data_IF_610768959612
#
_entry.id   IF_610768959612
#
_cell.length_a   1.000
_cell.length_b   1.000
_cell.length_c   1.000
_cell.angle_alpha   90.00
_cell.angle_beta   90.00
_cell.angle_gamma   90.00
#
_symmetry.space_group_name_H-M   'P 1'
#
loop_
_entity.id
_entity.type
_entity.pdbx_description
1 polymer ?
#
# COMPACT_ATOMS: atom_id res chain seq x y z
N UNK A 1 36.24 9.33 -12.79
CA UNK A 1 35.21 7.94 -12.53
C UNK A 1 33.72 8.51 -12.07
N UNK A 2 32.98 8.61 -13.70
CA UNK A 2 31.53 8.74 -13.34
C UNK A 2 30.98 7.88 -12.79
N UNK A 3 30.75 7.71 -11.21
CA UNK A 3 29.69 6.82 -10.48
C UNK A 3 28.11 7.24 -11.09
N UNK A 4 27.89 6.34 -11.99
CA UNK A 4 26.48 6.16 -12.18
C UNK A 4 25.37 5.97 -11.12
N UNK A 5 24.74 6.93 -10.74
CA UNK A 5 23.83 6.60 -9.36
C UNK A 5 23.43 5.79 -9.94
N UNK A 6 22.98 4.69 -9.34
CA UNK A 6 22.12 3.16 -9.93
C UNK A 6 20.61 3.91 -9.09
N UNK A 7 20.04 4.09 -9.88
CA UNK A 7 18.48 4.16 -10.34
C UNK A 7 17.42 3.04 -9.27
N UNK A 8 17.65 3.00 -7.82
CA UNK A 8 17.70 1.93 -7.12
C UNK A 8 15.88 2.14 -6.70
N UNK A 9 14.99 1.16 -7.26
CA UNK A 9 13.63 1.34 -7.32
C UNK A 9 13.22 1.19 -6.06
N UNK A 10 12.14 1.68 -5.85
CA UNK A 10 11.80 1.56 -4.07
C UNK A 10 11.63 0.32 -3.19
N UNK A 11 11.34 -0.50 -4.20
CA UNK A 11 11.54 -1.99 -3.83
C UNK A 11 12.73 -2.39 -3.63
N UNK A 12 14.03 -2.44 -4.16
CA UNK A 12 15.21 -2.44 -3.46
C UNK A 12 15.51 -1.60 -2.45
N UNK A 13 15.14 -0.33 -2.08
CA UNK A 13 15.13 0.55 -1.11
C UNK A 13 14.58 0.24 0.36
N UNK A 14 13.34 -0.32 0.26
CA UNK A 14 12.56 -1.30 1.06
C UNK A 14 12.99 -2.27 1.78
N UNK A 15 14.02 -3.11 1.02
CA UNK A 15 14.04 -4.52 1.06
C UNK A 15 14.64 -4.51 2.68
N UNK A 16 14.52 -5.73 3.33
CA UNK A 16 14.81 -6.00 4.84
C UNK A 16 14.88 -5.13 5.62
N UNK A 17 13.79 -4.18 5.35
CA UNK A 17 13.78 -3.12 6.42
C UNK A 17 11.98 -3.36 7.08
N UNK A 18 12.13 -3.93 8.65
CA UNK A 18 11.03 -3.77 9.43
C UNK A 18 10.82 -2.31 9.62
N UNK A 19 9.79 -1.87 8.80
CA UNK A 19 8.96 -0.38 9.56
C UNK A 19 8.40 -0.04 10.48
N UNK A 20 7.89 -1.38 10.91
CA UNK A 20 7.39 -1.27 12.39
C UNK A 20 8.43 -0.74 13.29
N UNK A 21 9.34 -1.70 13.13
CA UNK A 21 10.41 -1.05 14.48
C UNK A 21 11.12 -0.12 13.73
N UNK A 22 11.05 0.49 12.28
CA UNK A 22 11.75 1.87 11.80
C UNK A 22 11.49 2.70 11.03
N UNK A 23 10.09 2.99 11.42
CA UNK A 23 9.00 3.85 10.78
C UNK A 23 9.58 5.09 10.39
N UNK A 24 10.70 5.93 10.81
CA UNK A 24 11.27 7.33 9.92
C UNK A 24 12.07 6.94 9.51
N UNK A 25 12.05 5.61 8.82
CA UNK A 25 13.03 5.18 7.16
C UNK A 25 12.00 4.84 5.79
N UNK A 26 10.38 5.14 6.35
CA UNK A 26 9.40 5.43 5.51
C UNK A 26 9.36 6.96 4.89
N UNK A 27 9.10 6.45 3.69
CA UNK A 27 8.91 7.80 2.35
C UNK A 27 7.66 7.77 2.21
N UNK A 28 6.77 9.11 2.45
CA UNK A 28 5.13 8.52 2.54
C UNK A 28 5.68 8.98 0.39
N UNK A 29 4.88 8.41 -0.41
CA UNK A 29 4.42 8.40 -1.35
C UNK A 29 3.58 8.97 -1.53
N UNK A 30 3.84 9.85 -2.82
CA UNK A 30 2.36 10.95 -3.39
C UNK A 30 1.58 9.65 -4.68
N UNK A 31 -0.10 9.47 -3.77
CA UNK A 31 -0.96 8.63 -4.52
C UNK A 31 -0.62 7.43 -4.10
N UNK A 32 -0.80 6.41 -4.94
CA UNK A 32 -0.49 5.00 -5.15
C UNK A 32 1.10 4.73 -5.38
N UNK A 33 2.27 5.84 -4.98
CA UNK A 33 3.69 5.12 -5.29
C UNK A 33 4.11 4.48 -3.70
N UNK A 34 4.38 3.19 -3.82
CA UNK A 34 5.01 2.37 -3.06
C UNK A 34 4.16 1.89 -2.02
N UNK A 35 3.03 1.93 -2.74
CA UNK A 35 1.97 0.73 -2.09
C UNK A 35 2.24 -1.06 -2.34
N UNK A 36 2.02 -1.15 -0.79
CA UNK A 36 2.96 -2.97 -0.92
C UNK A 36 4.27 -3.44 -0.92
N UNK A 37 5.22 -2.45 -0.38
CA UNK A 37 6.60 -2.34 -0.54
C UNK A 37 6.99 -2.39 0.74
N UNK A 38 6.35 -2.05 1.87
CA UNK A 38 7.06 -1.69 3.18
C UNK A 38 6.13 -3.26 4.12
N UNK A 39 7.18 -3.86 4.43
CA UNK A 39 6.63 -4.83 5.48
C UNK A 39 7.07 -4.29 6.96
N UNK A 40 6.41 -5.37 7.84
CA UNK A 40 5.13 -6.78 7.68
C UNK A 40 4.35 -5.98 6.88
N UNK A 41 3.57 -4.97 7.08
CA UNK A 41 2.34 -4.39 6.31
C UNK A 41 2.03 -4.91 4.87
N UNK A 42 2.46 -4.97 4.29
CA UNK A 42 2.28 -6.02 3.11
C UNK A 42 1.91 -7.26 3.09
N UNK A 43 2.39 -8.09 4.27
CA UNK A 43 2.20 -9.61 4.29
C UNK A 43 0.94 -9.48 5.15
N UNK A 44 0.95 -8.59 5.81
CA UNK A 44 -0.51 -8.69 6.70
C UNK A 44 -1.77 -7.88 5.98
N UNK A 45 -1.79 -7.28 4.87
CA UNK A 45 -2.80 -6.38 4.24
C UNK A 45 -2.65 -7.35 3.08
N UNK A 46 -1.84 -7.75 2.29
CA UNK A 46 -1.67 -8.66 0.93
C UNK A 46 -2.66 -9.50 1.11
N UNK A 47 -3.01 -10.74 2.13
CA UNK A 47 -3.73 -11.77 1.86
C UNK A 47 -5.70 -10.65 1.91
N UNK A 48 -5.97 -10.14 2.67
CA UNK A 48 -7.34 -9.54 2.65
C UNK A 48 -7.74 -8.38 1.20
N UNK A 49 -6.80 -8.25 0.51
CA UNK A 49 -7.11 -7.60 -0.63
C UNK A 49 -7.51 -8.74 -1.44
N UNK A 50 -9.00 -8.52 -1.81
CA UNK A 50 -9.36 -9.21 -2.65
C UNK A 50 -10.60 -8.60 -3.75
N UNK A 51 -11.11 -8.53 -5.35
CA UNK A 51 -11.66 -7.40 -5.75
C UNK A 51 -12.24 -8.36 -6.98
N UNK A 52 -13.20 -9.51 -6.33
CA UNK A 52 -13.33 -10.42 -7.91
C UNK A 52 -14.55 -9.86 -8.17
N UNK A 53 -15.56 -9.36 -7.44
CA UNK A 53 -16.63 -9.23 -6.97
C UNK A 53 -17.06 -8.10 -5.68
N UNK A 54 -17.90 -6.98 -6.58
CA UNK A 54 -18.44 -6.34 -5.72
C UNK A 54 -18.67 -6.28 -4.53
N UNK A 55 -18.94 -7.63 -4.26
CA UNK A 55 -19.47 -8.03 -2.83
C UNK A 55 -18.15 -7.98 -2.21
N UNK A 56 -17.16 -9.21 -2.65
CA UNK A 56 -15.93 -9.41 -2.14
C UNK A 56 -15.35 -7.73 -1.97
N UNK A 57 -15.07 -7.31 -2.99
CA UNK A 57 -14.54 -5.79 -2.55
C UNK A 57 -14.70 -4.86 -1.45
N UNK A 58 -15.85 -5.08 -1.35
CA UNK A 58 -16.71 -4.71 -0.04
C UNK A 58 -16.24 -5.36 1.30
N UNK A 59 -16.74 -6.57 1.50
CA UNK A 59 -15.91 -7.29 2.14
C UNK A 59 -14.04 -7.42 2.69
N UNK A 60 -13.42 -7.05 1.93
CA UNK A 60 -12.08 -6.61 1.82
C UNK A 60 -11.79 -5.48 2.39
N UNK A 61 -13.11 -4.26 2.08
CA UNK A 61 -12.42 -3.04 2.12
C UNK A 61 -12.65 -2.83 3.66
N UNK A 62 -14.13 -3.49 4.49
CA UNK A 62 -14.41 -3.51 5.54
C UNK A 62 -13.41 -4.20 6.93
N UNK A 63 -12.81 -5.48 5.68
CA UNK A 63 -11.39 -6.09 6.79
C UNK A 63 -9.99 -4.61 6.85
N UNK A 64 -9.93 -4.09 5.55
CA UNK A 64 -8.61 -3.45 5.55
C UNK A 64 -9.02 -2.46 6.50
N UNK A 65 -9.81 -1.39 6.60
CA UNK A 65 -10.63 -0.89 7.61
C UNK A 65 -10.23 -0.69 8.59
N UNK A 66 -11.30 -2.14 9.52
CA UNK A 66 -10.40 -2.73 10.71
C UNK A 66 -9.02 -2.88 10.63
N UNK A 67 -8.07 -3.07 10.11
CA UNK A 67 -6.64 -2.83 10.32
C UNK A 67 -6.21 -1.57 9.85
N UNK A 68 -7.09 -0.51 9.07
CA UNK A 68 -6.39 0.60 9.47
C UNK A 68 -6.70 1.05 11.07
N UNK A 69 -7.79 1.07 11.58
CA UNK A 69 -8.20 1.63 12.99
C UNK A 69 -7.45 0.77 14.03
N UNK A 70 -7.17 -0.31 13.93
CA UNK A 70 -6.19 -1.30 14.31
C UNK A 70 -4.86 -0.66 14.77
N UNK A 71 -3.77 -0.45 13.42
CA UNK A 71 -2.94 0.19 13.26
C UNK A 71 -3.11 1.99 13.85
N UNK A 72 -4.12 2.62 13.63
CA UNK A 72 -4.18 3.91 14.22
C UNK A 72 -4.59 3.88 15.96
N UNK A 73 -4.79 2.57 16.56
CA UNK A 73 -4.81 2.19 18.01
C UNK A 73 -3.97 2.56 18.53
N UNK A 74 -2.77 1.97 17.72
CA UNK A 74 -1.28 1.36 18.45
C UNK A 74 -0.41 2.75 17.76
N UNK A 75 -0.81 4.06 17.62
CA UNK A 75 -0.06 5.35 17.04
C UNK A 75 0.94 4.84 15.36
N UNK A 76 0.38 3.57 14.69
CA UNK A 76 1.26 3.23 14.14
C UNK A 76 1.11 3.75 12.30
N UNK A 77 1.70 5.22 12.03
CA UNK A 77 1.37 5.63 10.69
C UNK A 77 1.97 4.92 9.85
N UNK A 78 2.95 4.14 9.50
CA UNK A 78 3.37 3.30 8.51
C UNK A 78 1.68 2.56 7.96
N UNK A 79 1.47 1.51 8.91
CA UNK A 79 0.38 0.26 8.62
C UNK A 79 -0.68 1.57 8.48
N UNK A 80 -0.84 2.98 9.08
CA UNK A 80 -2.32 3.38 8.75
C UNK A 80 -1.77 3.75 7.26
N UNK A 81 -1.12 4.72 6.81
CA UNK A 81 -0.38 4.89 5.57
C UNK A 81 -0.94 3.79 4.38
N UNK A 82 -0.66 2.41 4.63
CA UNK A 82 -0.61 1.32 3.84
C UNK A 82 -2.09 1.00 3.51
N UNK A 83 -2.52 1.15 4.77
CA UNK A 83 -4.19 0.36 4.48
C UNK A 83 -5.54 1.50 4.17
N UNK A 84 -4.83 2.45 4.19
CA UNK A 84 -5.69 3.73 3.61
C UNK A 84 -5.30 3.64 1.91
N UNK A 85 -3.83 3.21 1.65
CA UNK A 85 -3.76 3.16 0.08
C UNK A 85 -4.41 2.01 -0.57
N UNK A 86 -4.42 1.11 0.34
CA UNK A 86 -5.40 0.16 -0.32
C UNK A 86 -6.71 0.48 -0.22
N UNK A 87 -7.20 1.14 0.34
CA UNK A 87 -8.88 1.33 0.43
C UNK A 87 -9.17 2.16 -0.50
N UNK A 88 -7.96 3.48 -1.26
CA UNK A 88 -8.65 4.77 -2.25
C UNK A 88 -7.78 3.58 -3.93
N UNK A 89 -7.41 2.46 -3.46
CA UNK A 89 -7.59 1.54 -4.62
C UNK A 89 -8.98 0.88 -4.70
N UNK A 90 -9.32 0.12 -3.37
CA UNK A 90 -10.30 -0.09 -4.11
C UNK A 90 -11.43 0.14 -4.29
N UNK A 91 -11.86 1.58 -3.43
CA UNK A 91 -12.65 2.70 -4.10
C UNK A 91 -12.97 2.93 -5.52
N UNK A 92 -11.61 3.05 -6.36
CA UNK A 92 -11.30 3.61 -7.54
C UNK A 92 -11.83 2.24 -8.52
N UNK A 93 -12.27 1.14 -7.73
CA UNK A 93 -12.27 -0.13 -9.00
C UNK A 93 -11.10 -0.60 -9.62
N UNK A 94 -11.17 -0.97 -10.43
CA UNK A 94 -9.97 -1.41 -11.49
C UNK A 94 -10.38 -0.46 -12.84
N UNK A 95 -9.40 0.41 -12.72
CA UNK A 95 -9.14 1.30 -14.06
C UNK A 95 -9.80 0.62 -15.49
N UNK A 96 -10.99 0.34 -15.73
CA UNK A 96 -11.45 -0.08 -16.84
C UNK A 96 -11.03 1.32 -17.84
N UNK A 97 -10.04 1.25 -18.56
CA UNK A 97 -9.40 2.10 -19.52
C UNK A 97 -10.53 2.23 -20.87
N UNK A 98 -11.45 2.55 -19.99
CA UNK A 98 -12.70 3.85 -21.59
C UNK A 98 -11.25 3.90 -22.38
N UNK A 99 -10.78 3.25 -23.44
CA UNK A 99 -10.53 4.00 -25.22
C UNK A 99 -11.75 5.04 -25.31
N UNK A 100 -11.81 6.08 -25.44
CA UNK A 100 -12.65 7.20 -25.79
C UNK A 100 -11.81 7.17 -27.13
N UNK A 101 -12.56 6.90 -28.22
CA UNK A 101 -12.15 6.51 -29.39
C UNK A 101 -12.53 7.62 -29.91
N UNK A 102 -10.90 8.57 -29.96
CA UNK A 102 -11.31 9.74 -31.13
C UNK A 102 -10.59 9.74 -32.20
#
# INVERSE_FOLDING_TARGET
MSTQKKNTGYAEAYRGIDFRSEPHLYKVGIGERGVLIAEPYKGEILPHWRFRTEEVARESSERIYTMFLSYKEQDDFVGMDMARKILQIIEKGPKIATRESS
#
